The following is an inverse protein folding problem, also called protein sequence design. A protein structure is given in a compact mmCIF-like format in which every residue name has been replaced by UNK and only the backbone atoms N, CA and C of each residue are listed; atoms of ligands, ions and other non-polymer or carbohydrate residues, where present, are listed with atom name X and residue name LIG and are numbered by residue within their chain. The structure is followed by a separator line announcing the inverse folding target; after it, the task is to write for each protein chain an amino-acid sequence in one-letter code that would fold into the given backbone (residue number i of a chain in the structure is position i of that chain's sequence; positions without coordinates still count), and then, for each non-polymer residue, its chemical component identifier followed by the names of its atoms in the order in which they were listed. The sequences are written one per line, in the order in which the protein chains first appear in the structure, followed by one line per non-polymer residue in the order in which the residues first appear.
data_IF_573004149109
#
_entry.id   IF_573004149109
#
_cell.length_a   1.000
_cell.length_b   1.000
_cell.length_c   1.000
_cell.angle_alpha   90.00
_cell.angle_beta   90.00
_cell.angle_gamma   90.00
#
_symmetry.space_group_name_H-M   'P 1'
#
loop_
_entity.id
_entity.type
_entity.pdbx_description
1 polymer ?
#
# COMPACT_ATOMS: atom_id res chain seq x y z
N UNK A 1 53.23 18.93 16.44
CA UNK A 1 52.67 19.32 15.65
C UNK A 1 51.09 18.58 16.32
N UNK A 2 49.78 19.56 15.51
CA UNK A 2 49.45 20.47 16.61
C UNK A 2 48.34 19.21 16.57
N UNK A 3 47.14 18.83 16.93
CA UNK A 3 45.73 17.97 17.39
C UNK A 3 45.05 17.27 16.20
N UNK A 4 44.48 15.92 16.61
CA UNK A 4 43.05 15.87 16.61
C UNK A 4 41.96 16.14 16.19
N UNK A 5 41.17 16.01 15.59
CA UNK A 5 39.92 16.46 15.32
C UNK A 5 38.82 15.64 15.25
N UNK A 6 38.62 15.26 16.30
CA UNK A 6 36.50 14.50 16.06
C UNK A 6 36.21 15.82 15.66
N UNK A 7 35.39 15.33 14.69
CA UNK A 7 34.30 16.17 14.12
C UNK A 7 33.60 15.15 13.30
N UNK A 8 32.32 14.24 13.69
CA UNK A 8 31.40 14.95 14.76
C UNK A 8 29.94 13.62 14.54
N UNK A 9 29.82 13.18 15.17
CA UNK A 9 27.98 12.54 14.94
C UNK A 9 27.39 13.36 14.76
N UNK A 10 26.51 13.23 13.75
CA UNK A 10 25.37 14.14 13.10
C UNK A 10 24.99 14.38 11.94
N UNK A 11 24.61 13.47 11.24
CA UNK A 11 23.07 13.35 10.14
C UNK A 11 22.82 11.55 10.31
N UNK A 12 21.39 11.87 11.14
CA UNK A 12 20.64 11.15 10.76
C UNK A 12 20.23 10.73 8.56
N UNK A 13 19.90 9.32 8.52
CA UNK A 13 19.89 9.19 7.21
C UNK A 13 18.69 10.78 6.40
N UNK A 14 19.47 11.51 5.40
CA UNK A 14 18.47 12.29 4.77
C UNK A 14 17.60 11.14 4.07
N UNK A 15 16.24 11.46 4.85
CA UNK A 15 15.27 10.60 4.11
C UNK A 15 14.99 11.57 2.81
N UNK A 16 15.12 11.26 1.67
CA UNK A 16 14.66 11.49 0.56
C UNK A 16 13.51 12.06 0.23
N UNK A 17 13.18 13.76 0.50
CA UNK A 17 12.16 14.73 0.58
C UNK A 17 11.26 14.05 -0.74
N UNK A 18 11.58 13.09 -1.75
CA UNK A 18 11.16 12.95 -2.57
C UNK A 18 10.33 11.33 -2.84
N UNK A 19 10.20 10.79 -1.91
CA UNK A 19 9.81 9.23 -1.45
C UNK A 19 8.86 9.10 -0.85
N UNK A 20 7.87 8.64 -1.23
CA UNK A 20 6.14 8.70 -0.87
C UNK A 20 6.44 7.88 0.65
N UNK A 21 5.51 9.18 1.65
CA UNK A 21 5.20 8.49 3.14
C UNK A 21 4.21 7.53 2.91
N UNK A 22 3.57 6.97 3.61
CA UNK A 22 3.00 5.88 3.93
C UNK A 22 1.07 6.79 3.63
N UNK A 23 1.02 7.31 4.19
CA UNK A 23 0.34 8.41 4.67
C UNK A 23 -0.21 9.25 3.19
N UNK A 24 0.97 9.36 2.43
CA UNK A 24 0.83 10.07 1.43
C UNK A 24 -0.06 8.96 0.16
N UNK A 25 1.11 7.79 0.51
CA UNK A 25 0.33 6.95 -0.47
C UNK A 25 -0.96 6.67 -0.42
N UNK A 26 -1.44 6.00 1.07
CA UNK A 26 -2.46 5.83 1.38
C UNK A 26 -3.82 7.01 1.10
N UNK A 27 -3.45 8.19 0.93
CA UNK A 27 -4.04 9.30 0.69
C UNK A 27 -4.60 9.48 -0.98
N UNK A 28 -3.54 8.86 -1.94
CA UNK A 28 -3.63 8.75 -3.20
C UNK A 28 -4.60 7.55 -3.12
N UNK A 29 -4.69 6.22 -2.49
CA UNK A 29 -5.37 5.11 -2.71
C UNK A 29 -6.78 5.68 -2.07
N UNK A 30 -6.93 6.41 -1.42
CA UNK A 30 -8.17 7.13 -0.75
C UNK A 30 -8.77 8.16 -1.81
N UNK A 31 -8.00 8.66 -2.43
CA UNK A 31 -9.04 9.35 -3.67
C UNK A 31 -9.29 8.49 -4.59
N UNK A 32 -8.00 7.58 -5.65
CA UNK A 32 -8.62 6.62 -6.33
C UNK A 32 -9.83 6.21 -5.69
N UNK A 33 -9.93 5.69 -4.64
CA UNK A 33 -11.38 4.78 -4.36
C UNK A 33 -12.73 5.56 -4.28
N UNK A 34 -12.33 6.80 -3.61
CA UNK A 34 -13.16 7.46 -3.47
C UNK A 34 -13.94 8.01 -4.78
N UNK A 35 -13.20 8.05 -5.98
CA UNK A 35 -13.30 8.67 -7.15
C UNK A 35 -14.28 7.81 -7.69
N UNK A 36 -13.42 6.51 -7.64
CA UNK A 36 -14.44 5.68 -8.31
C UNK A 36 -15.90 5.06 -7.45
N UNK A 37 -16.01 4.79 -6.46
CA UNK A 37 -17.14 4.89 -5.59
C UNK A 37 -18.10 5.82 -6.32
N UNK A 38 -17.51 7.28 -6.42
CA UNK A 38 -18.79 7.93 -6.60
C UNK A 38 -19.07 7.73 -8.36
N UNK A 39 -18.19 7.95 -9.16
CA UNK A 39 -18.54 7.01 -10.56
C UNK A 39 -19.59 6.20 -10.23
N UNK A 40 -19.44 5.04 -8.98
CA UNK A 40 -20.95 3.76 -9.76
C UNK A 40 -21.96 4.23 -8.69
N UNK A 41 -23.18 3.57 -9.01
CA UNK A 41 -24.27 3.99 -8.42
C UNK A 41 -24.08 3.19 -7.21
N UNK A 42 -24.54 3.66 -6.20
CA UNK A 42 -24.17 2.54 -4.61
C UNK A 42 -25.02 1.09 -4.86
N UNK A 43 -25.85 0.81 -5.15
CA UNK A 43 -26.53 -0.71 -5.64
C UNK A 43 -26.17 -1.66 -6.70
N UNK A 44 -25.67 -0.79 -7.77
CA UNK A 44 -24.49 -1.48 -8.39
C UNK A 44 -23.07 -1.98 -7.72
N UNK A 45 -22.66 -0.84 -7.08
CA UNK A 45 -21.52 -0.86 -6.39
C UNK A 45 -21.23 -2.36 -5.85
N UNK A 46 -22.54 -2.42 -4.83
CA UNK A 46 -22.71 -3.70 -3.90
C UNK A 46 -22.87 -4.89 -4.23
N UNK A 47 -23.42 -4.63 -5.62
CA UNK A 47 -23.96 -6.25 -6.38
C UNK A 47 -22.80 -6.84 -7.31
N UNK A 48 -21.65 -5.53 -7.82
CA UNK A 48 -20.87 -6.03 -8.37
C UNK A 48 -19.11 -6.53 -7.80
N UNK A 49 -19.49 -5.61 -6.13
CA UNK A 49 -18.01 -6.15 -5.53
C UNK A 49 -18.27 -6.83 -4.45
N UNK A 50 -19.62 -7.06 -4.52
CA UNK A 50 -20.33 -7.83 -2.95
C UNK A 50 -19.63 -6.98 -1.70
N UNK A 51 -19.53 -5.72 -1.72
CA UNK A 51 -19.32 -4.60 -0.48
C UNK A 51 -20.64 -4.65 0.38
N UNK A 52 -20.50 -4.65 1.19
CA UNK A 52 -21.81 -4.28 2.08
C UNK A 52 -22.00 -2.33 2.14
N UNK A 53 -23.40 -2.71 2.09
CA UNK A 53 -23.96 -1.17 1.97
C UNK A 53 -23.68 0.07 3.36
N UNK A 54 -22.83 -0.82 4.11
CA UNK A 54 -22.23 0.42 5.07
C UNK A 54 -20.38 0.42 4.88
N UNK A 55 -19.95 -0.39 4.10
CA UNK A 55 -18.85 -0.55 3.61
C UNK A 55 -18.68 0.70 2.57
N UNK A 56 -19.51 0.60 1.64
CA UNK A 56 -19.36 1.19 0.38
C UNK A 56 -20.13 2.62 1.05
N UNK A 57 -20.89 2.83 1.60
CA UNK A 57 -20.42 4.13 2.55
C UNK A 57 -19.53 4.99 2.97
N UNK A 58 -19.12 4.01 3.83
CA UNK A 58 -17.52 4.24 4.52
C UNK A 58 -16.53 4.33 3.48
N UNK A 59 -16.26 3.84 2.34
CA UNK A 59 -15.31 4.17 0.89
C UNK A 59 -15.73 5.60 0.53
N UNK A 60 -17.52 6.10 0.70
CA UNK A 60 -17.60 7.77 0.04
C UNK A 60 -16.72 8.62 1.24
N UNK A 61 -16.75 8.55 2.08
CA UNK A 61 -16.47 9.36 3.65
C UNK A 61 -14.63 8.72 3.65
N UNK A 62 -13.72 8.34 2.48
CA UNK A 62 -12.89 8.32 3.05
C UNK A 62 -12.03 7.55 3.69
N UNK A 63 -12.73 6.20 4.54
CA UNK A 63 -12.47 5.26 4.94
C UNK A 63 -11.66 4.03 4.24
N UNK A 64 -10.54 4.24 3.55
CA UNK A 64 -10.48 3.11 2.96
C UNK A 64 -8.97 2.16 3.71
N UNK A 65 -8.20 2.49 4.68
CA UNK A 65 -7.47 2.20 5.17
C UNK A 65 -7.34 0.45 5.71
N UNK A 66 -8.52 -0.05 6.08
CA UNK A 66 -9.14 -1.95 6.68
C UNK A 66 -9.37 -1.87 4.88
N UNK A 67 -9.73 -0.79 4.32
CA UNK A 67 -10.37 -2.26 3.09
C UNK A 67 -9.26 -3.00 2.47
N UNK A 68 -9.53 -4.33 1.62
CA UNK A 68 -8.71 -5.13 1.22
C UNK A 68 -8.02 -4.44 -0.43
N UNK A 69 -6.56 -4.99 -0.46
CA UNK A 69 -6.84 -4.88 -2.28
C UNK A 69 -7.29 -5.40 -2.92
N UNK A 70 -7.83 -6.26 -2.70
CA UNK A 70 -9.11 -7.27 -3.65
C UNK A 70 -9.95 -6.12 -3.82
N UNK A 71 -10.48 -5.93 -2.82
CA UNK A 71 -12.19 -4.86 -2.83
C UNK A 71 -11.47 -3.73 -3.48
N UNK A 72 -10.88 -3.04 -3.10
CA UNK A 72 -10.29 -1.51 -3.52
C UNK A 72 -10.27 -1.88 -4.90
N UNK A 73 -9.11 -2.89 -5.64
CA UNK A 73 -9.28 -2.93 -7.00
C UNK A 73 -10.35 -3.51 -7.93
N UNK A 74 -11.65 -4.31 -6.71
CA UNK A 74 -13.06 -4.46 -7.27
C UNK A 74 -14.08 -3.01 -7.58
N UNK A 75 -13.48 -2.53 -6.35
CA UNK A 75 -14.29 -0.86 -6.93
C UNK A 75 -13.75 -0.05 -7.86
N UNK A 76 -12.40 -0.12 -8.47
CA UNK A 76 -11.53 0.71 -9.25
C UNK A 76 -12.22 -0.09 -10.69
N UNK A 77 -12.52 -1.69 -10.86
CA UNK A 77 -12.83 -2.19 -11.78
C UNK A 77 -14.16 -2.24 -12.10
N UNK A 78 -15.56 -1.79 -10.70
CA UNK A 78 -16.51 -1.12 -11.35
C UNK A 78 -16.54 0.17 -12.19
N UNK A 79 -16.06 0.91 -11.89
CA UNK A 79 -15.60 2.30 -12.34
C UNK A 79 -15.07 2.33 -13.35
N UNK A 80 -14.24 1.18 -14.01
CA UNK A 80 -14.22 1.28 -15.12
C UNK A 80 -13.57 -0.36 -15.62
N UNK A 81 -14.32 -0.57 -16.30
CA UNK A 81 -15.48 -2.21 -16.73
C UNK A 81 -14.20 -2.94 -17.82
N UNK A 82 -12.99 -1.80 -18.66
CA UNK A 82 -11.82 -2.89 -18.75
C UNK A 82 -10.91 -3.18 -18.20
N UNK A 83 -10.87 -2.46 -17.14
CA UNK A 83 -9.88 -3.61 -15.95
C UNK A 83 -10.47 -4.26 -15.37
N UNK A 84 -9.51 -5.41 -15.20
CA UNK A 84 -9.96 -6.46 -14.48
C UNK A 84 -9.30 -6.32 -12.79
N UNK A 85 -10.11 -7.05 -12.15
CA UNK A 85 -9.57 -6.68 -10.30
C UNK A 85 -8.55 -7.32 -10.27
N UNK A 86 -8.48 -9.15 -10.46
CA UNK A 86 -7.70 -10.20 -10.23
C UNK A 86 -6.10 -9.42 -10.88
N UNK A 87 -6.01 -9.13 -11.67
CA UNK A 87 -4.87 -8.91 -12.82
C UNK A 87 -4.76 -7.43 -11.86
N UNK A 88 -5.76 -6.46 -11.78
CA UNK A 88 -4.88 -4.88 -10.97
C UNK A 88 -4.51 -5.71 -9.45
N UNK A 89 -4.41 -7.04 -8.97
CA UNK A 89 -4.06 -7.50 -7.76
C UNK A 89 -2.98 -8.33 -7.48
N UNK A 90 -2.98 -8.72 -9.12
CA UNK A 90 -1.64 -9.45 -9.22
C UNK A 90 -0.58 -8.59 -9.47
N UNK A 91 -0.72 -8.02 -10.76
CA UNK A 91 0.45 -6.42 -10.81
C UNK A 91 0.81 -5.82 -9.66
N UNK A 92 0.14 -5.55 -8.82
CA UNK A 92 0.56 -4.47 -7.58
C UNK A 92 1.70 -5.74 -6.81
N UNK A 93 1.19 -6.95 -6.61
CA UNK A 93 1.50 -7.94 -6.12
C UNK A 93 3.24 -8.38 -6.89
N UNK A 94 3.42 -8.27 -7.68
CA UNK A 94 4.63 -8.99 -8.52
C UNK A 94 5.29 -7.33 -8.61
N UNK A 95 4.83 -6.30 -8.63
CA UNK A 95 5.44 -4.77 -8.22
C UNK A 95 5.98 -4.76 -7.08
N UNK A 96 5.43 -5.53 -5.79
CA UNK A 96 6.14 -5.35 -4.30
C UNK A 96 7.32 -6.04 -4.11
N UNK A 97 6.65 -7.65 -5.06
CA UNK A 97 8.06 -8.61 -5.11
C UNK A 97 9.37 -8.06 -5.93
N UNK A 98 9.10 -6.80 -6.85
CA UNK A 98 10.16 -6.76 -7.77
C UNK A 98 10.55 -5.39 -7.12
N UNK A 99 9.83 -4.64 -6.81
CA UNK A 99 10.60 -3.79 -5.92
C UNK A 99 11.30 -4.53 -4.61
N UNK A 100 11.07 -5.16 -3.67
CA UNK A 100 11.95 -5.83 -2.55
C UNK A 100 13.25 -6.32 -3.24
N UNK A 101 12.87 -7.03 -4.39
CA UNK A 101 14.68 -8.01 -4.76
C UNK A 101 14.99 -6.37 -5.10
N UNK A 102 14.61 -5.73 -5.59
CA UNK A 102 15.55 -4.56 -6.52
C UNK A 102 16.20 -3.57 -5.30
N UNK A 103 15.58 -3.25 -4.31
CA UNK A 103 15.68 -2.58 -2.90
C UNK A 103 16.52 -3.88 -1.77
N UNK A 104 16.70 -4.70 -2.07
CA UNK A 104 17.55 -6.19 -1.30
C UNK A 104 16.41 -6.41 -0.11
N UNK A 105 15.27 -5.93 -0.40
CA UNK A 105 14.87 -6.04 1.37
C UNK A 105 14.24 -7.79 1.29
N UNK A 106 14.10 -7.94 2.53
CA UNK A 106 13.20 -9.11 2.53
C UNK A 106 12.27 -9.19 3.68
N UNK A 107 11.25 -9.75 4.00
CA UNK A 107 10.26 -9.66 4.64
C UNK A 107 10.29 -9.27 6.35
N UNK A 108 11.54 -10.05 6.79
CA UNK A 108 11.57 -9.47 8.51
C UNK A 108 11.92 -8.25 8.32
N UNK A 109 12.50 -7.57 7.37
CA UNK A 109 13.34 -6.08 7.38
C UNK A 109 12.06 -4.83 7.25
N UNK A 110 10.69 -5.35 6.54
CA UNK A 110 9.50 -5.09 6.11
C UNK A 110 8.70 -4.65 7.22
N UNK A 111 8.57 -6.22 8.04
CA UNK A 111 7.82 -6.14 9.35
C UNK A 111 8.43 -5.13 10.00
N UNK A 112 9.76 -5.32 10.38
CA UNK A 112 10.17 -4.02 11.19
C UNK A 112 10.27 -3.04 11.12
N UNK A 113 9.76 -2.24 10.29
CA UNK A 113 9.76 -1.20 9.50
C UNK A 113 7.83 -0.32 9.48
N UNK A 114 7.25 -1.32 9.20
CA UNK A 114 5.55 -0.58 9.24
C UNK A 114 4.94 -0.61 10.25
N UNK A 115 4.17 -0.04 10.68
CA UNK A 115 3.27 -0.13 11.81
C UNK A 115 2.03 -0.94 11.63
N UNK A 116 2.04 -1.57 11.09
CA UNK A 116 0.99 -2.68 11.18
C UNK A 116 1.67 -4.42 11.99
N UNK A 117 0.71 -4.63 12.90
CA UNK A 117 1.46 -5.71 13.85
C UNK A 117 1.13 -6.72 12.74
N UNK A 118 1.98 -7.44 11.91
CA UNK A 118 2.23 -8.01 11.16
C UNK A 118 3.76 -8.78 11.28
N UNK A 119 4.14 -10.69 11.68
CA UNK A 119 5.46 -10.49 11.05
C UNK A 119 5.65 -11.08 10.02
N UNK A 120 6.95 -11.33 9.63
CA UNK A 120 7.85 -11.28 8.04
C UNK A 120 6.70 -12.71 7.68
N UNK A 121 6.48 -13.73 8.27
CA UNK A 121 5.45 -14.64 7.59
C UNK A 121 4.09 -13.77 6.94
N UNK A 122 3.76 -12.82 8.05
CA UNK A 122 2.19 -12.74 7.20
C UNK A 122 2.23 -11.74 6.26
N UNK A 123 3.54 -11.16 6.46
CA UNK A 123 4.07 -10.12 5.21
C UNK A 123 4.37 -11.20 4.23
N UNK A 124 4.98 -12.26 3.94
CA UNK A 124 5.39 -13.17 3.21
C UNK A 124 4.11 -13.53 2.14
N UNK A 125 2.64 -13.91 3.16
CA UNK A 125 2.07 -14.63 3.14
C UNK A 125 0.82 -13.73 2.52
N UNK A 126 1.00 -12.38 2.51
CA UNK A 126 0.34 -11.16 2.45
C UNK A 126 0.78 -10.97 0.78
N UNK A 127 2.09 -11.15 0.50
CA UNK A 127 2.68 -10.75 -0.75
C UNK A 127 2.27 -11.84 -2.02
N UNK A 128 2.27 -13.06 -1.34
CA UNK A 128 1.81 -14.52 -2.16
C UNK A 128 0.60 -14.57 -2.11
N UNK A 129 -0.69 -14.23 -1.81
CA UNK A 129 -1.79 -13.78 -2.46
C UNK A 129 -2.56 -14.64 -1.06
N UNK A 130 -1.73 -15.53 -0.28
CA UNK A 130 -1.72 -16.60 0.99
C UNK A 130 -3.15 -15.97 2.06
N UNK A 131 -2.93 -14.61 2.11
CA UNK A 131 -3.84 -13.77 3.07
C UNK A 131 -4.34 -12.38 2.35
N UNK A 132 -5.00 -12.22 3.28
CA UNK A 132 -5.77 -10.90 2.93
C UNK A 132 -4.75 -9.91 3.22
N UNK A 133 -4.32 -8.43 2.14
CA UNK A 133 -3.84 -7.55 2.31
C UNK A 133 -4.22 -5.93 2.55
N UNK A 134 -4.47 -5.49 3.29
CA UNK A 134 -5.44 -4.07 3.14
C UNK A 134 -4.88 -2.85 2.13
N UNK A 135 -5.31 -1.57 2.20
CA UNK A 135 -4.80 -0.54 1.13
C UNK A 135 -3.29 -0.13 1.97
N UNK A 136 -4.16 0.10 3.80
CA UNK A 136 -3.33 0.75 4.65
C UNK A 136 -1.92 -0.18 4.48
N UNK A 137 -1.79 -1.68 4.76
CA UNK A 137 -0.62 -2.16 4.71
C UNK A 137 -0.20 -2.00 3.34
N UNK A 138 -0.69 -1.91 2.36
CA UNK A 138 -0.30 -2.11 0.90
C UNK A 138 0.86 -0.53 0.94
N UNK A 139 0.18 0.44 1.83
CA UNK A 139 0.40 1.56 1.52
C UNK A 139 2.13 1.98 2.55
N UNK A 140 2.01 1.26 3.83
CA UNK A 140 3.24 1.04 4.95
C UNK A 140 4.06 0.03 4.02
N UNK A 141 4.09 -1.06 3.28
CA UNK A 141 5.16 -2.22 2.67
C UNK A 141 5.64 -0.90 1.42
N UNK A 142 4.76 -0.39 0.50
CA UNK A 142 5.20 -0.01 -0.82
C UNK A 142 6.06 1.58 -0.01
N UNK A 143 6.03 2.04 0.81
CA UNK A 143 6.81 3.31 1.90
C UNK A 143 7.96 2.85 1.37
N UNK A 144 8.14 1.52 2.17
CA UNK A 144 9.08 0.94 2.81
C UNK A 144 10.27 0.89 1.20
N UNK A 145 9.69 -0.18 0.61
CA UNK A 145 9.97 -0.08 -0.19
C UNK A 145 10.62 0.86 -1.42
N UNK A 146 10.19 1.84 -1.64
CA UNK A 146 10.66 2.96 -2.32
C UNK A 146 11.37 3.32 -1.50
N UNK A 147 11.32 3.80 -0.05
CA UNK A 147 12.51 4.33 0.66
C UNK A 147 14.31 3.83 0.78
N UNK A 148 14.40 2.89 -0.49
CA UNK A 148 15.35 1.73 0.08
C UNK A 148 15.93 1.63 -1.45
N UNK A 149 15.19 2.02 -2.50
CA UNK A 149 15.78 1.60 -3.96
C UNK A 149 16.78 3.08 -3.89
N UNK A 150 17.80 2.71 -4.66
CA UNK A 150 19.46 3.57 -4.65
C UNK A 150 19.05 4.58 -5.81
#
# INVERSE_FOLDING_TARGET
MFHEVVDGRGAGPDVDADEPAAAELLAAFEAMVTEATAAVDPDRLVGETGLSEADAGALRDGEIASLSLADGAAVLAAANPDRDADAMVAEVRDHLLMGMATAVLDVDAIAAKIDADLTGQEVQQALEGRTRMTLGQLAEILAVIERRKP
#
